data_IF_031451159398
#
_entry.id   IF_031451159398
#
_cell.length_a   1.000
_cell.length_b   1.000
_cell.length_c   1.000
_cell.angle_alpha   90.00
_cell.angle_beta   90.00
_cell.angle_gamma   90.00
#
_symmetry.space_group_name_H-M   'P 1'
#
loop_
_entity.id
_entity.type
_entity.pdbx_description
1 polymer ?
#
# COMPACT_ATOMS: atom_id res chain seq x y z
N UNK A 1 -14.61 -23.64 11.15
CA UNK A 1 -15.16 -21.96 9.96
C UNK A 1 -14.40 -21.81 8.92
N UNK A 2 -14.00 -22.60 7.95
CA UNK A 2 -12.41 -22.38 7.41
C UNK A 2 -13.12 -21.50 6.21
N UNK A 3 -13.46 -20.13 6.18
CA UNK A 3 -14.49 -19.40 5.24
C UNK A 3 -13.02 -19.02 4.30
N UNK A 4 -12.76 -19.23 3.08
CA UNK A 4 -11.77 -18.75 1.77
C UNK A 4 -10.68 -17.53 2.71
N UNK A 5 -10.03 -18.33 3.02
CA UNK A 5 -8.24 -17.45 3.70
C UNK A 5 -8.05 -16.66 1.94
N UNK A 6 -8.24 -16.63 1.40
CA UNK A 6 -8.04 -15.73 -0.13
C UNK A 6 -9.00 -14.47 -0.38
N UNK A 7 -10.13 -14.58 0.62
CA UNK A 7 -11.12 -13.36 0.55
C UNK A 7 -10.90 -12.64 1.78
N UNK A 8 -10.60 -13.32 2.96
CA UNK A 8 -9.77 -12.27 4.06
C UNK A 8 -8.56 -11.63 3.73
N UNK A 9 -8.16 -12.05 2.96
CA UNK A 9 -6.71 -11.13 2.62
C UNK A 9 -6.80 -10.50 1.51
N UNK A 10 -8.24 -9.93 0.56
CA UNK A 10 -8.83 -9.29 -0.13
C UNK A 10 -9.19 -8.06 0.37
N UNK A 11 -10.34 -9.27 1.68
CA UNK A 11 -10.87 -7.35 2.34
C UNK A 11 -10.04 -6.82 3.75
N UNK A 12 -9.38 -7.76 3.85
CA UNK A 12 -8.28 -7.10 5.01
C UNK A 12 -7.29 -6.44 4.17
N UNK A 13 -7.47 -5.69 2.74
CA UNK A 13 -6.62 -4.62 2.12
C UNK A 13 -7.39 -3.41 2.37
N UNK A 14 -9.23 -3.49 2.81
CA UNK A 14 -10.01 -2.32 2.33
C UNK A 14 -9.95 -1.86 4.19
N UNK A 15 -9.98 -3.45 4.98
CA UNK A 15 -10.26 -2.95 6.18
C UNK A 15 -8.62 -1.72 6.78
N UNK A 16 -9.15 -0.63 7.73
CA UNK A 16 -8.03 -0.05 8.37
C UNK A 16 -8.44 0.30 9.62
N UNK A 17 -7.69 0.23 10.41
CA UNK A 17 -7.95 0.00 12.39
C UNK A 17 -8.06 1.09 12.31
N UNK A 18 -7.89 2.26 12.04
CA UNK A 18 -8.38 3.54 12.02
C UNK A 18 -8.24 4.56 11.33
N UNK A 19 -8.75 6.32 11.20
CA UNK A 19 -9.07 7.24 10.53
C UNK A 19 -7.82 7.75 9.97
N UNK A 20 -6.54 8.38 10.75
CA UNK A 20 -5.51 8.23 10.24
C UNK A 20 -4.52 7.62 9.31
N UNK A 21 -5.16 6.39 10.05
CA UNK A 21 -4.01 5.13 8.95
C UNK A 21 -4.73 4.80 7.36
N UNK A 22 -6.19 5.27 7.36
CA UNK A 22 -6.48 5.22 5.86
C UNK A 22 -6.14 6.73 5.23
N UNK A 23 -6.20 7.80 5.91
CA UNK A 23 -6.09 9.13 5.54
C UNK A 23 -4.53 8.99 5.03
N UNK A 24 -3.58 8.29 5.67
CA UNK A 24 -2.03 8.04 5.41
C UNK A 24 -2.02 7.50 3.90
N UNK A 25 -2.82 6.31 3.99
CA UNK A 25 -2.73 5.15 3.04
C UNK A 25 -3.15 5.69 1.67
N UNK A 26 -4.05 6.59 2.02
CA UNK A 26 -4.66 7.12 0.51
C UNK A 26 -3.87 8.89 0.03
N UNK A 27 -3.18 9.19 1.22
CA UNK A 27 -2.36 10.33 0.67
C UNK A 27 -1.07 9.73 0.04
N UNK A 28 -0.58 8.86 0.18
CA UNK A 28 0.63 7.52 -0.52
C UNK A 28 -0.19 7.46 -1.81
N UNK A 29 -1.04 6.75 -1.69
CA UNK A 29 -1.83 6.45 -3.41
C UNK A 29 -1.88 7.25 -4.32
N UNK A 30 -2.49 8.66 -3.83
CA UNK A 30 -2.44 10.00 -4.55
C UNK A 30 -0.87 10.82 -5.32
N UNK A 31 -0.19 10.15 -4.28
CA UNK A 31 0.99 10.92 -4.51
C UNK A 31 1.64 10.15 -5.37
N UNK A 32 1.81 8.87 -5.28
CA UNK A 32 2.81 8.04 -5.79
C UNK A 32 2.14 7.15 -7.04
N UNK A 33 0.35 6.92 -6.87
CA UNK A 33 0.26 6.18 -7.66
C UNK A 33 -0.21 6.76 -8.76
N UNK A 34 -0.82 7.60 -8.77
CA UNK A 34 -1.10 8.88 -10.22
C UNK A 34 0.65 8.51 -10.94
N UNK A 35 1.76 9.08 -11.19
CA UNK A 35 2.56 8.74 -11.29
C UNK A 35 2.67 7.53 -12.02
N UNK A 36 2.57 6.84 -10.95
CA UNK A 36 2.91 5.01 -11.63
C UNK A 36 1.45 4.45 -12.52
N UNK A 37 0.58 4.85 -12.33
CA UNK A 37 -0.45 4.69 -13.40
C UNK A 37 -0.67 5.49 -14.18
N UNK A 38 -0.28 6.51 -14.89
CA UNK A 38 0.33 7.00 -16.00
C UNK A 38 1.59 6.39 -16.92
N UNK A 39 2.26 5.99 -15.89
CA UNK A 39 3.31 5.56 -16.42
C UNK A 39 3.15 3.62 -16.71
N UNK A 40 1.90 2.89 -15.97
CA UNK A 40 1.94 1.44 -16.89
C UNK A 40 1.03 1.65 -16.82
N UNK A 41 -0.50 2.08 -16.86
CA UNK A 41 -1.49 2.07 -16.81
C UNK A 41 -2.42 1.36 -15.81
N UNK A 42 -3.79 1.23 -15.66
CA UNK A 42 -4.64 1.75 -14.51
C UNK A 42 -4.96 -0.28 -14.22
N UNK A 43 -4.86 -1.04 -15.20
CA UNK A 43 -4.45 -2.31 -14.89
C UNK A 43 -3.44 -2.62 -14.19
N UNK A 44 -2.48 -2.45 -14.51
CA UNK A 44 -1.72 -2.59 -14.20
C UNK A 44 -0.79 -2.56 -12.54
N UNK A 45 -1.33 -1.27 -12.65
CA UNK A 45 -1.45 -0.37 -11.09
C UNK A 45 -2.35 -1.57 -10.18
N UNK A 46 -3.48 -1.63 -10.82
CA UNK A 46 -4.37 -2.36 -10.11
C UNK A 46 -4.16 -3.72 -9.67
N UNK A 47 -3.42 -4.14 -10.57
CA UNK A 47 -2.42 -5.72 -10.28
C UNK A 47 -1.29 -6.10 -9.21
N UNK A 48 -0.71 -4.55 -9.37
CA UNK A 48 1.05 -4.50 -8.29
C UNK A 48 0.19 -4.79 -6.95
N UNK A 49 -1.25 -3.49 -6.78
CA UNK A 49 -1.92 -3.35 -5.75
C UNK A 49 -1.91 -4.74 -4.94
N UNK A 50 -3.19 -5.43 -5.30
CA UNK A 50 -3.96 -6.47 -5.28
C UNK A 50 -2.45 -7.72 -4.98
N UNK A 51 -1.81 -8.09 -5.96
CA UNK A 51 -0.66 -9.46 -6.00
C UNK A 51 0.95 -8.92 -5.07
N UNK A 52 1.02 -7.39 -5.01
CA UNK A 52 2.16 -6.56 -4.25
C UNK A 52 1.32 -6.86 -2.44
N UNK A 53 0.08 -6.17 -2.57
CA UNK A 53 -0.35 -6.36 -1.22
C UNK A 53 -0.70 -7.55 -0.49
N UNK A 54 -1.25 -8.46 -1.10
CA UNK A 54 -0.85 -9.99 -0.57
C UNK A 54 0.52 -10.56 -0.44
N UNK A 55 1.40 -10.11 -1.32
CA UNK A 55 2.94 -10.98 -0.64
C UNK A 55 3.01 -10.33 0.03
N UNK A 56 3.18 -8.90 0.61
CA UNK A 56 3.20 -7.86 1.96
C UNK A 56 2.73 -8.75 2.89
N UNK A 57 1.15 -8.58 2.51
CA UNK A 57 0.85 -10.06 3.85
C UNK A 57 1.42 -10.89 4.38
N UNK A 58 1.72 -12.00 3.26
CA UNK A 58 2.50 -13.13 3.44
C UNK A 58 3.27 -13.48 3.95
N UNK A 59 4.39 -11.84 3.45
CA UNK A 59 5.98 -11.68 4.01
C UNK A 59 5.92 -11.12 5.71
N UNK A 60 4.66 -10.75 5.70
CA UNK A 60 4.50 -9.85 7.12
C UNK A 60 4.07 -11.36 8.34
N UNK A 61 3.14 -12.41 7.47
CA UNK A 61 2.69 -13.28 8.17
C UNK A 61 4.34 -14.37 8.75
N UNK A 62 4.81 -14.76 8.09
CA UNK A 62 6.11 -15.14 8.35
C UNK A 62 7.07 -14.51 9.02
N UNK A 63 7.34 -13.34 9.09
CA UNK A 63 8.40 -12.62 9.66
C UNK A 63 7.74 -12.53 11.04
N UNK A 64 6.77 -12.53 11.63
CA UNK A 64 5.96 -12.94 12.68
C UNK A 64 4.90 -13.90 12.88
N UNK A 65 5.11 -15.05 13.45
CA UNK A 65 4.96 -16.23 13.04
C UNK A 65 4.22 -16.19 14.64
N UNK A 66 4.07 -15.27 15.79
CA UNK A 66 3.72 -15.07 16.94
C UNK A 66 3.02 -14.17 16.96
N UNK A 67 3.03 -13.59 16.07
CA UNK A 67 1.87 -12.12 16.51
C UNK A 67 0.31 -12.73 16.44
N UNK A 68 -0.25 -12.63 17.74
CA UNK A 68 -1.91 -12.82 17.71
C UNK A 68 -2.67 -11.65 17.23
N UNK A 69 -2.02 -10.89 16.54
CA UNK A 69 -2.53 -9.54 15.81
C UNK A 69 -2.44 -9.82 14.48
N UNK A 70 -4.30 -9.63 13.67
CA UNK A 70 -4.57 -10.15 12.84
C UNK A 70 -3.90 -8.92 11.58
N UNK A 71 -2.81 -9.36 10.82
CA UNK A 71 -2.22 -8.98 9.86
C UNK A 71 -3.85 -7.92 8.71
N UNK A 72 -3.96 -6.69 9.20
CA UNK A 72 -5.16 -6.09 8.50
C UNK A 72 -4.24 -4.52 7.89
N UNK A 73 -4.38 -4.47 6.52
CA UNK A 73 -4.29 -3.03 6.16
C UNK A 73 -3.80 -3.00 4.49
N UNK A 74 -4.18 -1.98 4.07
CA UNK A 74 -3.65 -1.60 2.38
C UNK A 74 -2.03 -1.18 2.55
N UNK A 75 -1.20 -0.94 3.53
CA UNK A 75 -0.21 -0.44 4.01
C UNK A 75 0.76 -1.12 2.89
N UNK A 76 0.71 -2.90 3.05
CA UNK A 76 1.46 -3.38 2.19
C UNK A 76 1.68 -3.30 0.76
N UNK A 77 0.17 -2.89 0.18
CA UNK A 77 0.13 -2.77 -1.27
C UNK A 77 -0.06 -1.40 -1.59
N UNK A 78 0.47 0.03 -0.37
CA UNK A 78 0.88 1.07 -0.70
C UNK A 78 2.31 1.30 -1.03
N UNK A 79 2.96 0.07 0.11
CA UNK A 79 4.40 0.29 -0.26
C UNK A 79 5.16 -0.36 -1.23
N UNK A 80 4.16 -1.28 -1.86
CA UNK A 80 4.61 -1.80 -3.14
C UNK A 80 4.14 -0.70 -4.54
N UNK A 81 2.91 -0.12 -4.32
CA UNK A 81 3.00 1.35 -5.35
C UNK A 81 4.15 2.19 -5.16
N UNK A 82 4.84 2.39 -3.40
CA UNK A 82 5.58 3.35 -3.73
C UNK A 82 7.34 2.72 -4.02
N UNK A 83 7.61 1.86 -3.76
CA UNK A 83 8.63 0.76 -4.27
C UNK A 83 8.43 0.65 -5.90
N UNK A 84 7.37 0.17 -6.69
CA UNK A 84 7.12 0.59 -8.24
C UNK A 84 7.36 2.06 -8.93
N UNK A 85 7.02 2.88 -7.90
CA UNK A 85 7.24 4.26 -8.54
C UNK A 85 8.98 4.27 -7.94
N UNK A 86 9.88 4.27 -7.21
CA UNK A 86 11.02 4.44 -7.30
C UNK A 86 11.78 3.26 -8.28
N UNK A 87 11.13 2.54 -8.42
CA UNK A 87 11.72 1.77 -9.43
C UNK A 87 11.48 2.60 -11.23
N UNK A 88 10.34 2.96 -11.22
CA UNK A 88 10.55 3.80 -12.52
C UNK A 88 10.62 4.69 -12.48
N UNK A 89 10.98 5.76 -11.14
CA UNK A 89 11.35 7.18 -11.08
C UNK A 89 12.91 7.09 -10.59
N UNK A 90 13.99 6.42 -11.03
CA UNK A 90 15.37 6.54 -10.03
C UNK A 90 15.87 7.75 -10.11
N UNK A 91 15.43 8.96 -10.49
CA UNK A 91 16.00 10.06 -10.40
C UNK A 91 15.30 11.03 -10.01
N UNK A 92 13.77 10.92 -9.82
CA UNK A 92 13.11 11.78 -9.02
C UNK A 92 13.51 12.17 -7.93
N UNK A 93 13.33 13.87 -8.03
CA UNK A 93 13.29 14.64 -6.25
C UNK A 93 11.78 14.75 -6.11
N UNK A 94 12.18 14.20 -4.71
CA UNK A 94 10.53 14.27 -4.01
C UNK A 94 10.56 15.71 -3.66
N UNK A 95 10.46 16.71 -4.08
CA UNK A 95 9.67 18.29 -3.51
C UNK A 95 8.96 17.86 -2.51
N UNK A 96 9.47 18.53 -1.04
CA UNK A 96 8.39 18.25 -0.55
C UNK A 96 8.47 20.05 0.15
N UNK A 97 6.96 20.05 -0.63
CA UNK A 97 6.53 21.62 -0.12
C UNK A 97 5.89 21.17 1.66
N UNK A 98 6.35 21.40 2.41
CA UNK A 98 5.79 21.57 3.91
C UNK A 98 5.58 23.12 3.65
N UNK A 99 3.95 23.24 4.20
CA UNK A 99 3.94 24.63 4.54
C UNK A 99 4.23 24.85 5.72
N UNK A 100 4.74 25.19 5.82
CA UNK A 100 5.81 25.54 7.31
C UNK A 100 5.15 26.83 8.10
N UNK A 101 4.06 27.44 7.46
CA UNK A 101 2.71 27.85 8.82
C UNK A 101 3.42 28.63 9.41
N UNK A 102 4.56 29.21 8.78
CA UNK A 102 5.23 30.74 9.90
C UNK A 102 4.81 31.81 9.65
N UNK A 103 3.82 32.16 9.84
CA UNK A 103 3.51 33.25 9.97
C UNK A 103 3.51 34.05 11.07
#
# INVERSE_FOLDING_TARGET
MQGNAALHLLTALFMHADVPHLVGNMAFLLIFGLPVERAIGSLRLLLLFLIGGMLANIAGALSLPQAVMPIIGASGAVSTIVGAYLALFPRAHLGVVLPLGAY
#
